data_IF_141631107791
#
_entry.id   IF_141631107791
#
_cell.length_a   1.000
_cell.length_b   1.000
_cell.length_c   1.000
_cell.angle_alpha   90.00
_cell.angle_beta   90.00
_cell.angle_gamma   90.00
#
_symmetry.space_group_name_H-M   'P 1'
#
loop_
_entity.id
_entity.type
_entity.pdbx_description
1 polymer ?
#
# COMPACT_ATOMS: atom_id res chain seq x y z
N UNK A 1 -17.11 -12.54 32.79
CA UNK A 1 -18.23 -12.18 33.55
C UNK A 1 -19.64 -12.33 32.76
N UNK A 2 -20.34 -12.72 32.82
CA UNK A 2 -21.76 -13.20 32.06
C UNK A 2 -22.46 -11.84 32.32
N UNK A 3 -23.08 -11.68 31.32
CA UNK A 3 -24.23 -10.88 31.92
C UNK A 3 -24.82 -10.99 29.97
N UNK A 4 -26.62 -11.32 30.49
CA UNK A 4 -27.40 -11.10 29.65
C UNK A 4 -27.35 -12.84 27.99
N UNK A 5 -26.64 -13.57 28.40
CA UNK A 5 -27.40 -14.88 27.93
C UNK A 5 -26.84 -14.80 26.38
N UNK A 6 -25.59 -14.16 25.97
CA UNK A 6 -25.10 -13.72 24.67
C UNK A 6 -23.53 -14.57 25.08
N UNK A 7 -23.38 -15.67 24.91
CA UNK A 7 -22.12 -16.43 24.23
C UNK A 7 -21.18 -15.15 23.06
N UNK A 8 -21.17 -14.40 24.08
CA UNK A 8 -19.85 -13.59 22.92
C UNK A 8 -18.89 -14.78 22.95
N UNK A 9 -19.01 -14.94 21.36
CA UNK A 9 -17.55 -15.66 21.29
C UNK A 9 -16.67 -15.32 20.83
N UNK A 10 -15.41 -14.63 21.36
CA UNK A 10 -14.42 -13.79 21.28
C UNK A 10 -13.88 -14.35 19.73
N UNK A 11 -14.72 -13.59 18.26
CA UNK A 11 -14.58 -13.88 17.01
C UNK A 11 -13.21 -13.17 16.53
N UNK A 12 -12.17 -14.07 15.97
CA UNK A 12 -10.97 -13.35 15.64
C UNK A 12 -11.46 -11.71 14.88
N UNK A 13 -10.79 -10.80 15.16
CA UNK A 13 -11.08 -9.91 14.20
C UNK A 13 -10.79 -10.13 12.39
N UNK A 14 -11.17 -9.29 12.03
CA UNK A 14 -11.52 -9.27 10.47
C UNK A 14 -10.12 -8.64 9.78
N UNK A 15 -9.48 -9.20 8.85
CA UNK A 15 -8.37 -8.45 7.90
C UNK A 15 -8.52 -6.83 8.44
N UNK A 16 -9.80 -6.11 7.92
CA UNK A 16 -9.98 -4.42 8.35
C UNK A 16 -9.73 -4.34 9.62
N UNK A 17 -10.81 -4.96 10.35
CA UNK A 17 -10.44 -4.50 11.93
C UNK A 17 -9.45 -4.73 12.79
N UNK A 18 -8.02 -5.65 12.38
CA UNK A 18 -7.32 -5.73 12.46
C UNK A 18 -6.35 -5.04 12.18
N UNK A 19 -6.54 -4.20 10.68
CA UNK A 19 -5.62 -3.05 10.43
C UNK A 19 -6.09 -1.57 11.49
N UNK A 20 -7.39 -1.75 12.22
CA UNK A 20 -7.89 -0.15 12.44
C UNK A 20 -7.26 -0.47 13.67
N UNK A 21 -7.04 -1.87 14.37
CA UNK A 21 -6.74 -1.87 15.93
C UNK A 21 -4.58 -1.56 15.57
N UNK A 22 -3.66 -1.91 14.51
CA UNK A 22 -3.21 -1.34 14.49
C UNK A 22 -2.74 -0.38 14.53
N UNK A 23 -3.66 0.41 13.12
CA UNK A 23 -3.75 1.72 13.19
C UNK A 23 -3.80 2.54 14.73
N UNK A 24 -4.52 2.15 15.43
CA UNK A 24 -4.46 3.10 16.80
C UNK A 24 -3.32 3.20 17.71
N UNK A 25 -2.21 2.11 17.11
CA UNK A 25 -1.05 1.66 17.44
C UNK A 25 0.39 2.26 17.26
N UNK A 26 0.08 2.45 15.77
CA UNK A 26 1.17 3.04 14.43
C UNK A 26 1.09 4.40 13.86
N UNK A 27 1.27 5.65 14.05
CA UNK A 27 1.07 6.39 13.46
C UNK A 27 1.30 6.34 11.93
N UNK A 28 2.91 5.21 11.78
CA UNK A 28 2.82 4.73 10.42
C UNK A 28 2.02 3.90 9.45
N UNK A 29 1.30 3.00 10.53
CA UNK A 29 0.17 2.26 10.19
C UNK A 29 -1.34 3.15 10.01
N UNK A 30 -1.29 4.03 10.53
CA UNK A 30 -2.61 4.92 10.38
C UNK A 30 -2.49 5.64 9.13
N UNK A 31 -1.43 6.35 9.20
CA UNK A 31 -1.14 7.54 7.59
C UNK A 31 -1.11 6.41 6.34
N UNK A 32 -0.55 5.34 5.99
CA UNK A 32 -0.38 3.95 5.14
C UNK A 32 -2.34 3.82 5.15
N UNK A 33 -2.83 3.66 5.76
CA UNK A 33 -4.51 3.38 6.08
C UNK A 33 -5.21 4.37 4.95
N UNK A 34 -4.91 5.82 5.68
CA UNK A 34 -5.56 6.76 5.48
C UNK A 34 -5.32 7.00 4.06
N UNK A 35 -4.21 7.06 3.19
CA UNK A 35 -3.91 7.15 1.72
C UNK A 35 -4.29 5.93 1.24
N UNK A 36 -4.32 4.00 1.60
CA UNK A 36 -5.44 3.61 1.16
C UNK A 36 -6.26 3.51 0.75
N UNK A 37 -7.36 4.50 1.92
CA UNK A 37 -8.74 4.67 1.39
C UNK A 37 -9.18 4.90 -0.25
N UNK A 38 -8.62 5.57 -0.69
CA UNK A 38 -8.67 5.45 -2.16
C UNK A 38 -7.80 4.93 -3.21
N UNK A 39 -8.20 3.96 -4.16
CA UNK A 39 -7.37 3.58 -4.93
C UNK A 39 -6.92 4.78 -6.61
N UNK A 40 -5.83 5.30 -6.03
CA UNK A 40 -5.39 6.47 -7.23
C UNK A 40 -3.98 6.25 -7.40
N UNK A 41 -3.58 6.88 -8.21
CA UNK A 41 -1.75 6.35 -8.23
C UNK A 41 -0.87 6.96 -7.77
N UNK A 42 -1.75 8.46 -7.50
CA UNK A 42 -1.14 9.22 -5.85
C UNK A 42 -0.85 8.36 -4.35
N UNK A 43 -2.02 8.10 -4.31
CA UNK A 43 -2.11 7.54 -2.89
C UNK A 43 -1.56 6.07 -2.58
N UNK A 44 -1.46 5.25 -3.96
CA UNK A 44 -0.83 4.14 -3.86
C UNK A 44 0.20 4.46 -3.72
N UNK A 45 0.89 5.10 -4.21
CA UNK A 45 2.50 6.44 -4.57
C UNK A 45 2.49 6.55 -3.25
N UNK A 46 1.70 6.94 -1.91
CA UNK A 46 1.87 7.24 -0.70
C UNK A 46 2.14 6.74 -0.20
N UNK A 47 1.42 5.35 0.23
CA UNK A 47 1.23 4.32 0.72
C UNK A 47 2.28 3.71 0.61
N UNK A 48 3.46 3.55 -0.91
CA UNK A 48 4.61 2.75 -1.38
C UNK A 48 5.75 3.82 -0.16
N UNK A 49 5.49 5.21 -0.29
CA UNK A 49 6.16 6.20 0.31
C UNK A 49 6.47 5.68 2.27
N UNK A 50 5.17 5.85 2.40
CA UNK A 50 5.33 5.71 3.99
C UNK A 50 5.74 4.47 4.36
N UNK A 51 5.47 3.20 3.90
CA UNK A 51 6.01 2.08 4.40
C UNK A 51 7.78 1.99 4.06
N UNK A 52 8.08 2.63 2.64
CA UNK A 52 9.76 2.56 2.63
C UNK A 52 10.53 3.48 3.87
N UNK A 53 9.70 4.29 4.05
CA UNK A 53 10.36 5.25 4.92
C UNK A 53 10.14 4.46 6.25
N UNK A 54 8.98 3.87 6.64
CA UNK A 54 9.29 3.03 8.11
C UNK A 54 10.06 1.62 8.09
N UNK A 55 10.49 1.31 7.36
CA UNK A 55 11.21 -0.03 6.42
C UNK A 55 12.72 0.65 6.40
N UNK A 56 12.76 1.95 6.01
CA UNK A 56 14.49 2.49 6.04
C UNK A 56 14.62 2.21 4.86
N UNK A 57 14.39 1.32 3.61
CA UNK A 57 14.78 1.54 2.29
C UNK A 57 14.51 0.06 1.66
N UNK A 58 14.94 0.56 0.08
CA UNK A 58 14.22 -0.71 -0.97
C UNK A 58 14.38 -1.90 -0.96
N UNK A 59 15.55 -2.20 -0.42
CA UNK A 59 15.82 -3.78 -0.28
C UNK A 59 15.38 -4.16 0.79
N UNK A 60 15.15 -3.54 2.12
CA UNK A 60 14.01 -4.04 2.97
C UNK A 60 12.93 -4.53 3.21
N UNK A 61 12.27 -3.69 1.85
CA UNK A 61 10.58 -4.38 0.72
C UNK A 61 11.03 -4.91 0.16
N UNK A 62 11.86 -5.34 -0.45
CA UNK A 62 12.09 -6.60 -0.98
C UNK A 62 11.46 -8.56 -0.29
N UNK A 63 11.30 -7.84 1.22
CA UNK A 63 11.01 -8.66 1.98
C UNK A 63 9.50 -9.06 2.32
N UNK A 64 8.52 -7.66 1.31
CA UNK A 64 7.15 -7.99 1.54
C UNK A 64 6.86 -7.72 0.29
N UNK A 65 6.97 -7.51 -0.33
CA UNK A 65 6.55 -7.58 -1.98
C UNK A 65 7.84 -7.41 -3.29
N UNK A 66 7.29 -8.20 -4.16
CA UNK A 66 8.04 -8.57 -5.13
C UNK A 66 8.79 -7.12 -5.45
N UNK A 67 10.19 -7.22 -5.61
CA UNK A 67 11.42 -5.67 -5.81
C UNK A 67 11.02 -5.09 -7.51
N UNK A 68 10.64 -5.95 -8.55
CA UNK A 68 10.91 -5.88 -9.91
C UNK A 68 9.19 -5.12 -10.07
N UNK A 69 8.15 -5.72 -9.05
CA UNK A 69 6.68 -5.34 -9.71
C UNK A 69 7.03 -3.80 -8.52
N UNK A 70 7.31 -3.63 -7.59
CA UNK A 70 7.50 -2.40 -6.86
C UNK A 70 8.36 -1.34 -8.02
N UNK A 71 9.49 -1.53 -8.97
CA UNK A 71 9.95 -1.10 -9.69
C UNK A 71 9.13 -0.42 -10.95
N UNK A 72 8.78 -1.63 -11.41
CA UNK A 72 7.20 -1.05 -12.58
C UNK A 72 6.45 -0.28 -11.70
N UNK A 73 5.86 -0.51 -11.05
CA UNK A 73 4.97 0.47 -10.08
C UNK A 73 5.47 1.74 -10.29
N UNK A 74 6.42 1.70 -9.62
CA UNK A 74 7.03 3.12 -9.36
C UNK A 74 7.32 3.74 -10.88
N UNK A 75 7.65 3.22 -12.27
CA UNK A 75 7.97 3.42 -13.01
C UNK A 75 6.69 4.47 -13.79
N UNK A 76 5.68 3.36 -13.40
CA UNK A 76 4.25 3.92 -14.25
C UNK A 76 3.37 4.80 -13.12
N UNK A 77 3.34 4.50 -12.36
CA UNK A 77 3.27 5.92 -11.24
C UNK A 77 3.79 7.47 -11.92
N UNK A 78 4.47 7.58 -12.13
CA UNK A 78 5.84 8.27 -12.36
C UNK A 78 6.09 9.41 -14.00
N UNK A 79 5.19 7.85 -14.36
CA UNK A 79 5.28 8.21 -16.23
C UNK A 79 3.97 8.55 -16.75
N UNK A 80 4.28 10.15 -17.12
CA UNK A 80 2.97 11.43 -18.03
C UNK A 80 2.25 10.08 -19.16
N UNK A 81 3.55 9.40 -19.72
CA UNK A 81 3.25 8.76 -20.98
C UNK A 81 2.29 7.49 -20.10
N UNK A 82 2.62 7.16 -18.90
CA UNK A 82 1.09 6.05 -18.62
C UNK A 82 0.03 6.37 -17.83
N UNK A 83 0.06 6.92 -17.19
CA UNK A 83 -1.13 7.50 -16.38
C UNK A 83 -1.72 8.96 -16.48
N UNK A 84 -1.11 9.55 -17.25
CA UNK A 84 -1.74 11.08 -17.77
C UNK A 84 -1.65 12.08 -16.86
N UNK A 85 -2.59 12.79 -16.54
CA UNK A 85 -2.32 13.54 -15.21
C UNK A 85 -2.00 13.25 -13.94
N UNK A 86 -2.54 11.56 -13.68
CA UNK A 86 -2.08 11.00 -12.54
C UNK A 86 -0.92 11.11 -12.37
N UNK A 87 0.09 11.40 -13.01
CA UNK A 87 1.75 11.00 -12.74
C UNK A 87 1.91 11.74 -11.94
N UNK A 88 3.00 11.25 -11.12
CA UNK A 88 3.77 12.50 -10.12
C UNK A 88 4.59 13.26 -10.61
N UNK A 89 4.86 13.17 -12.11
CA UNK A 89 6.00 14.01 -12.75
C UNK A 89 4.63 14.61 -13.86
N UNK A 90 5.00 15.95 -14.11
CA UNK A 90 4.27 16.92 -15.16
C UNK A 90 5.40 16.56 -16.73
N UNK A 91 6.04 16.10 -16.85
CA UNK A 91 6.87 16.23 -17.64
C UNK A 91 6.66 14.92 -18.29
N UNK A 92 6.81 15.00 -19.88
CA UNK A 92 5.99 14.25 -20.73
C UNK A 92 7.77 13.29 -21.03
N UNK A 93 8.01 11.94 -21.07
CA UNK A 93 9.08 11.26 -21.22
C UNK A 93 9.51 11.00 -22.60
N UNK A 94 10.53 10.77 -22.37
CA UNK A 94 11.15 10.99 -24.05
C UNK A 94 11.01 9.74 -24.17
N UNK A 95 11.88 8.32 -23.49
CA UNK A 95 11.56 7.09 -24.13
C UNK A 95 10.05 6.49 -22.46
N UNK A 96 9.21 5.97 -23.33
CA UNK A 96 8.32 5.83 -21.89
C UNK A 96 8.60 4.67 -21.49
N UNK A 97 8.05 3.72 -20.22
CA UNK A 97 8.37 3.01 -19.77
C UNK A 97 8.33 1.37 -20.60
N UNK A 98 8.69 0.11 -20.69
CA UNK A 98 8.70 -0.81 -21.95
C UNK A 98 7.37 -1.81 -21.10
N UNK A 99 7.74 -1.40 -20.01
CA UNK A 99 6.94 -2.02 -19.36
C UNK A 99 5.54 -1.46 -18.33
N UNK A 100 4.45 -1.56 -18.51
CA UNK A 100 3.41 -0.70 -17.53
C UNK A 100 2.30 -1.49 -16.73
N UNK A 101 2.13 -1.21 -15.69
CA UNK A 101 1.00 -1.71 -14.82
C UNK A 101 -0.12 -1.19 -15.09
N UNK A 102 -0.99 -1.81 -14.47
CA UNK A 102 -2.55 -1.41 -14.23
C UNK A 102 -2.67 -0.68 -13.27
N UNK A 103 -4.14 0.12 -13.12
CA UNK A 103 -4.50 0.34 -11.61
C UNK A 103 -4.42 -0.43 -10.76
N UNK A 104 -5.26 -1.30 -10.90
CA UNK A 104 -5.78 -2.86 -10.55
C UNK A 104 -4.77 -3.58 -9.83
N UNK A 105 -3.57 -3.95 -11.02
CA UNK A 105 -2.52 -4.58 -10.37
C UNK A 105 -1.58 -3.76 -9.73
N UNK A 106 -1.70 -2.20 -9.67
CA UNK A 106 -1.16 -1.64 -8.95
C UNK A 106 -1.86 -1.71 -7.35
N UNK A 107 -3.41 -1.55 -7.14
CA UNK A 107 -3.88 -1.82 -5.95
C UNK A 107 -3.75 -3.17 -5.27
N UNK A 108 -4.02 -4.15 -5.92
CA UNK A 108 -3.47 -6.06 -6.06
C UNK A 108 -1.70 -5.45 -5.05
N UNK A 109 -0.58 -5.29 -6.24
CA UNK A 109 0.45 -5.07 -5.44
C UNK A 109 0.48 -4.19 -3.93
N UNK A 110 0.53 -3.02 -3.77
CA UNK A 110 0.14 -2.22 -2.52
C UNK A 110 -0.46 -3.24 -1.56
N UNK A 111 -1.49 -3.51 -1.99
CA UNK A 111 -2.46 -4.45 -0.94
C UNK A 111 -1.50 -5.27 -0.09
N UNK A 112 -0.66 -6.22 -1.19
CA UNK A 112 0.24 -7.49 -0.78
C UNK A 112 1.10 -6.57 0.19
N UNK A 113 1.65 -5.47 -0.27
CA UNK A 113 2.98 -5.22 0.15
C UNK A 113 2.47 -4.38 1.54
N UNK A 114 1.72 -3.45 1.72
CA UNK A 114 0.87 -3.35 3.04
C UNK A 114 1.02 -4.22 3.92
N UNK A 115 -0.29 -5.73 3.38
CA UNK A 115 -0.44 -6.82 4.62
C UNK A 115 0.87 -7.65 4.69
N UNK A 116 1.44 -7.61 4.37
CA UNK A 116 3.06 -8.10 4.29
C UNK A 116 3.27 -7.50 5.60
N UNK A 117 3.56 -6.06 4.99
CA UNK A 117 4.66 -5.36 6.47
C UNK A 117 3.51 -5.29 7.80
N UNK A 118 2.55 -4.87 7.83
CA UNK A 118 1.75 -5.05 8.76
C UNK A 118 1.70 -5.94 9.70
N UNK A 119 1.85 -7.32 9.02
CA UNK A 119 2.05 -8.67 9.81
C UNK A 119 3.20 -8.66 10.60
N UNK A 120 4.34 -7.86 10.06
CA UNK A 120 5.60 -7.72 10.69
C UNK A 120 5.50 -6.73 11.71
N UNK A 121 5.50 -5.81 12.05
CA UNK A 121 4.64 -5.23 13.26
C UNK A 121 3.81 -5.91 14.49
#
# INVERSE_FOLDING_TARGET
MIKDGIEIKDSQPTTVESWLIKSQNSNAVQDALHFFNQTTWWNLYKVYEVILDDVGNEKRLSKFADSQKLKVFRKTANSRTSVGDHARHAKKEIFPPKETMGLDEAYSLMKQLFEAWIRDK
#
